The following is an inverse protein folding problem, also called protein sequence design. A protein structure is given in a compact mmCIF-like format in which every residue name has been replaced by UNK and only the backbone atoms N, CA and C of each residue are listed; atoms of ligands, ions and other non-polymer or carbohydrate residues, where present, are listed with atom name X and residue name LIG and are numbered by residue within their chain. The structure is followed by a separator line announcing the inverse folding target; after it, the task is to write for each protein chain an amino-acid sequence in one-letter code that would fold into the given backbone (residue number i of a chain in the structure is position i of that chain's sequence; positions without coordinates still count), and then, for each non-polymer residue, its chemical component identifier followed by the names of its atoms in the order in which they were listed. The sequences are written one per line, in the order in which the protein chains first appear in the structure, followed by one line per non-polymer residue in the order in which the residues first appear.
data_IF_802753124331
#
_entry.id   IF_802753124331
#
_cell.length_a   1.000
_cell.length_b   1.000
_cell.length_c   1.000
_cell.angle_alpha   90.00
_cell.angle_beta   90.00
_cell.angle_gamma   90.00
#
_symmetry.space_group_name_H-M   'P 1'
#
loop_
_entity.id
_entity.type
_entity.pdbx_description
1 polymer ?
#
# COMPACT_ATOMS: atom_id res chain seq x y z
N UNK A 1 -0.95 0.78 14.92
CA UNK A 1 0.40 -0.40 14.26
C UNK A 1 2.00 0.43 14.89
N UNK A 2 2.30 -0.51 15.05
CA UNK A 2 3.97 0.31 14.85
C UNK A 2 4.69 0.24 14.19
N UNK A 3 4.78 -0.54 12.91
CA UNK A 3 5.29 -0.65 11.57
C UNK A 3 4.34 -1.17 10.65
N UNK A 4 4.88 -0.58 9.68
CA UNK A 4 3.97 -0.85 8.10
C UNK A 4 4.82 -1.53 7.60
N UNK A 5 4.46 -2.54 6.87
CA UNK A 5 5.40 -3.37 5.72
C UNK A 5 4.93 -3.03 4.56
N UNK A 6 5.80 -3.23 3.91
CA UNK A 6 5.55 -1.73 2.40
C UNK A 6 6.39 -2.42 1.05
N UNK A 7 6.15 -2.31 0.11
CA UNK A 7 6.59 -2.80 -1.45
C UNK A 7 7.03 -1.12 -1.75
N UNK A 8 8.43 -1.18 -2.11
CA UNK A 8 8.81 -0.06 -2.48
C UNK A 8 7.62 0.93 -3.58
N UNK A 9 7.14 0.09 -4.81
CA UNK A 9 6.45 0.90 -5.39
C UNK A 9 5.15 1.39 -4.93
N UNK A 10 4.66 1.15 -4.14
CA UNK A 10 3.08 0.65 -3.12
C UNK A 10 3.17 2.11 -2.82
N UNK A 11 4.51 2.41 -1.76
CA UNK A 11 5.20 3.55 -1.47
C UNK A 11 4.83 4.73 -1.96
N UNK A 12 6.06 4.16 -3.59
CA UNK A 12 5.65 5.50 -4.13
C UNK A 12 4.80 5.77 -4.80
N UNK A 13 3.31 5.08 -4.60
CA UNK A 13 2.67 5.26 -5.35
C UNK A 13 1.84 5.96 -4.54
N UNK A 14 1.43 5.74 -3.19
CA UNK A 14 0.56 6.64 -2.06
C UNK A 14 1.56 7.82 -2.19
N UNK A 15 2.65 8.06 -2.32
CA UNK A 15 3.50 9.15 -2.23
C UNK A 15 2.76 10.37 -3.29
N UNK A 16 2.61 9.82 -4.49
CA UNK A 16 2.27 10.07 -5.64
C UNK A 16 1.45 10.59 -5.73
N UNK A 17 0.07 9.56 -5.40
CA UNK A 17 -1.15 10.14 -4.91
C UNK A 17 -1.34 11.30 -3.93
N UNK A 18 -0.73 11.29 -3.31
CA UNK A 18 -0.87 12.36 -1.63
C UNK A 18 -0.25 13.73 -2.42
N UNK A 19 0.70 13.63 -3.11
CA UNK A 19 1.42 14.71 -4.01
C UNK A 19 0.84 15.34 -4.95
N UNK A 20 -0.50 14.13 -5.60
CA UNK A 20 -1.77 14.69 -6.53
C UNK A 20 -2.66 15.51 -5.67
N UNK A 21 -2.99 15.94 -4.63
CA UNK A 21 -3.95 16.62 -3.49
C UNK A 21 -4.66 15.18 -3.09
N UNK A 22 -4.97 13.96 -2.91
CA UNK A 22 -5.49 12.88 -2.31
C UNK A 22 -4.88 13.09 -1.16
N UNK A 23 -5.61 13.19 -0.47
CA UNK A 23 -5.15 13.32 1.14
C UNK A 23 -6.39 12.20 2.22
N UNK A 24 -7.06 11.96 1.60
CA UNK A 24 -8.11 10.74 2.00
C UNK A 24 -8.51 9.66 1.01
N UNK A 25 -7.84 8.65 1.27
CA UNK A 25 -8.09 7.36 0.75
C UNK A 25 -9.29 6.46 0.82
N UNK A 26 -10.21 5.98 0.07
CA UNK A 26 -11.86 5.32 0.46
C UNK A 26 -11.93 4.38 0.16
N UNK A 27 -11.83 2.75 0.80
CA UNK A 27 -11.56 1.82 0.53
C UNK A 27 -12.71 1.50 -0.60
N UNK A 28 -12.20 0.62 -1.66
CA UNK A 28 -12.87 -0.23 -2.55
C UNK A 28 -13.11 -1.86 -1.96
N UNK A 29 -14.15 -1.48 -1.41
CA UNK A 29 -14.77 -2.68 -0.62
C UNK A 29 -14.96 -3.99 -1.68
N UNK A 30 -15.28 -3.93 -3.05
CA UNK A 30 -15.36 -5.21 -3.47
C UNK A 30 -13.73 -5.38 -4.06
N UNK A 31 -13.02 -5.43 -4.13
CA UNK A 31 -11.75 -5.88 -4.04
C UNK A 31 -11.36 -6.03 -2.91
N UNK A 32 -11.27 -5.38 -1.77
CA UNK A 32 -10.36 -5.69 -0.58
C UNK A 32 -8.95 -5.15 -0.68
N UNK A 33 -8.76 -4.62 -0.91
CA UNK A 33 -7.42 -3.97 -1.26
C UNK A 33 -7.07 -3.45 -0.09
N UNK A 34 -6.23 -3.52 0.81
CA UNK A 34 -5.83 -2.68 2.49
C UNK A 34 -5.14 -1.56 1.45
N UNK A 35 -4.81 -1.06 0.71
CA UNK A 35 -3.89 0.19 0.09
C UNK A 35 -4.71 1.25 0.38
N UNK A 36 -5.47 1.82 0.88
CA UNK A 36 -6.36 2.64 1.34
C UNK A 36 -6.01 2.86 2.80
N UNK A 37 -6.25 2.04 3.40
CA UNK A 37 -5.91 1.89 4.87
C UNK A 37 -4.28 2.55 5.41
N UNK A 38 -3.81 1.41 4.72
CA UNK A 38 -2.25 1.86 4.69
C UNK A 38 -1.58 3.17 4.13
N UNK A 39 -2.53 3.69 2.68
CA UNK A 39 -2.36 4.87 2.64
C UNK A 39 -2.75 5.89 3.56
N UNK A 40 -4.09 5.81 4.57
CA UNK A 40 -4.05 6.65 5.30
C UNK A 40 -3.53 6.75 7.03
N UNK A 41 -3.35 5.65 7.13
CA UNK A 41 -1.90 5.02 8.25
C UNK A 41 -0.87 6.07 7.76
N UNK A 42 -0.02 6.08 6.94
CA UNK A 42 1.19 6.96 5.95
C UNK A 42 0.75 8.47 6.13
N UNK A 43 -0.34 8.80 5.74
CA UNK A 43 -0.81 10.51 5.97
C UNK A 43 -0.87 10.59 7.43
N UNK A 44 -2.01 10.16 8.03
CA UNK A 44 -1.86 10.48 9.89
C UNK A 44 -0.75 9.98 10.83
N UNK A 45 0.13 9.19 10.07
CA UNK A 45 0.94 9.15 10.99
C UNK A 45 2.89 9.12 10.12
N UNK A 46 2.95 10.08 9.83
CA UNK A 46 4.29 10.60 8.64
C UNK A 46 5.28 10.14 9.45
N UNK A 47 5.88 9.55 10.53
CA UNK A 47 7.01 9.27 11.16
C UNK A 47 6.99 7.97 11.75
N UNK A 48 5.88 7.14 11.29
CA UNK A 48 5.28 5.52 11.61
C UNK A 48 6.80 4.90 10.87
N UNK A 49 7.44 4.12 11.42
CA UNK A 49 8.19 3.56 11.15
C UNK A 49 8.18 2.43 9.69
N UNK A 50 8.39 2.57 8.33
CA UNK A 50 8.22 1.55 7.49
C UNK A 50 9.07 0.66 7.27
N UNK A 51 8.95 -0.48 6.79
CA UNK A 51 9.91 -1.52 6.62
C UNK A 51 9.49 -2.12 4.79
N UNK A 52 10.64 -1.84 4.35
CA UNK A 52 10.32 -2.42 3.09
C UNK A 52 10.88 -3.91 2.42
N UNK A 53 10.25 -4.02 1.45
CA UNK A 53 9.92 -5.38 1.49
C UNK A 53 9.07 -6.04 0.08
N UNK A 54 9.30 -7.42 -0.79
CA UNK A 54 8.84 -8.02 -1.57
C UNK A 54 7.23 -8.56 -1.58
N UNK A 55 7.34 -8.03 -0.15
CA UNK A 55 5.96 -9.15 0.04
C UNK A 55 5.15 -8.09 1.90
N UNK A 56 3.73 -7.17 1.32
CA UNK A 56 3.35 -6.56 2.15
C UNK A 56 2.24 -6.55 2.70
N UNK A 57 1.30 -5.34 3.79
CA UNK A 57 0.73 -6.04 4.13
C UNK A 57 -0.30 -5.13 3.71
N UNK A 58 -0.65 -4.41 1.90
CA UNK A 58 -1.61 -4.18 1.17
C UNK A 58 -1.74 -5.46 0.84
N UNK A 59 -1.12 -6.74 0.14
CA UNK A 59 -1.39 -7.60 -0.72
C UNK A 59 -2.51 -8.46 -0.01
N UNK A 60 -1.86 -8.83 1.39
CA UNK A 60 -1.92 -10.03 2.38
C UNK A 60 -3.58 -10.21 2.29
N UNK A 61 -4.59 -9.55 2.28
CA UNK A 61 -5.54 -9.15 2.09
C UNK A 61 -5.99 -9.58 1.01
N UNK A 62 -6.02 -9.06 0.03
CA UNK A 62 -6.43 -8.78 -1.38
C UNK A 62 -6.90 -9.99 -1.85
N UNK A 63 -8.22 -10.47 -2.42
CA UNK A 63 -8.90 -11.59 -2.91
C UNK A 63 -8.37 -12.59 -4.05
N UNK A 64 -7.06 -11.82 -4.43
CA UNK A 64 -6.23 -11.91 -5.53
C UNK A 64 -5.14 -12.76 -5.01
N UNK A 65 -4.73 -12.61 -3.93
CA UNK A 65 -3.49 -13.45 -2.74
C UNK A 65 -3.73 -14.58 -3.02
N UNK A 66 -2.93 -15.20 -3.70
CA UNK A 66 -2.57 -16.93 -3.47
C UNK A 66 -1.17 -17.51 -3.14
N UNK A 67 -0.83 -17.22 -1.72
CA UNK A 67 0.46 -17.29 -1.02
C UNK A 67 1.59 -16.08 -1.52
N UNK A 68 1.20 -15.74 -3.11
CA UNK A 68 2.25 -14.64 -3.46
C UNK A 68 1.13 -13.38 -4.62
N UNK A 69 1.45 -11.81 -4.26
CA UNK A 69 0.57 -11.40 -4.31
C UNK A 69 0.80 -11.41 -6.57
N UNK A 70 -0.02 -11.37 -7.28
CA UNK A 70 -0.16 -11.88 -8.21
C UNK A 70 0.17 -10.62 -9.06
N UNK A 71 -0.01 -9.46 -8.72
CA UNK A 71 0.80 -8.07 -9.26
C UNK A 71 2.43 -8.09 -8.61
N UNK A 72 3.01 -9.20 -9.60
CA UNK A 72 4.58 -8.92 -10.37
C UNK A 72 4.77 -8.20 -11.04
N UNK A 73 5.31 -6.83 -10.04
CA UNK A 73 6.03 -5.84 -10.57
C UNK A 73 6.60 -6.76 -12.20
N UNK A 74 6.42 -6.42 -13.39
CA UNK A 74 7.51 -7.30 -14.44
C UNK A 74 8.22 -5.88 -15.02
N UNK A 75 8.19 -5.15 -14.13
CA UNK A 75 8.85 -3.63 -14.77
C UNK A 75 9.18 -2.21 -13.95
N UNK A 76 9.56 -1.86 -13.41
CA UNK A 76 9.40 -0.28 -13.08
C UNK A 76 9.96 0.52 -14.26
N UNK A 77 9.16 1.07 -14.67
CA UNK A 77 9.45 2.09 -15.82
C UNK A 77 8.78 3.46 -15.87
#
# INVERSE_FOLDING_TARGET
MDEIIIKPHHFIDIIKLYGAGIERFIPDEPMGHDFYKVANELIDHPTINVKLTVYDDICRPCKKYNGRCVDALTSIS
#
